data_IF_020343359760
#
_entry.id   IF_020343359760
#
_cell.length_a   1.000
_cell.length_b   1.000
_cell.length_c   1.000
_cell.angle_alpha   90.00
_cell.angle_beta   90.00
_cell.angle_gamma   90.00
#
_symmetry.space_group_name_H-M   'P 1'
#
loop_
_entity.id
_entity.type
_entity.pdbx_description
1 polymer ?
#
# COMPACT_ATOMS: atom_id res chain seq x y z
N UNK A 1 -2.38 -23.68 10.96
CA UNK A 1 -0.98 -22.61 11.23
C UNK A 1 -0.15 -22.94 10.01
N UNK A 2 0.53 -24.06 10.04
CA UNK A 2 0.87 -24.28 8.53
C UNK A 2 0.53 -23.41 7.20
N UNK A 3 -0.50 -24.38 6.65
CA UNK A 3 -1.47 -24.04 5.25
C UNK A 3 -1.57 -22.43 5.56
N UNK A 4 -1.93 -21.64 6.23
CA UNK A 4 -2.23 -20.15 5.97
C UNK A 4 -0.59 -19.46 5.84
N UNK A 5 0.07 -19.86 6.94
CA UNK A 5 1.97 -19.66 6.13
C UNK A 5 2.02 -19.89 4.94
N UNK A 6 2.00 -20.94 4.34
CA UNK A 6 2.43 -21.52 3.50
C UNK A 6 1.78 -20.25 2.28
N UNK A 7 0.26 -20.55 1.99
CA UNK A 7 -0.28 -19.58 1.23
C UNK A 7 -0.01 -17.87 1.65
N UNK A 8 0.24 -17.44 2.32
CA UNK A 8 0.78 -16.06 2.54
C UNK A 8 2.06 -15.78 2.36
N UNK A 9 2.85 -17.06 2.07
CA UNK A 9 4.74 -16.88 2.03
C UNK A 9 4.25 -16.63 -0.79
N UNK A 10 3.14 -17.49 -0.48
CA UNK A 10 3.15 -17.84 -1.90
C UNK A 10 2.22 -16.62 -2.46
N UNK A 11 1.41 -15.72 -1.44
CA UNK A 11 1.31 -14.25 -1.88
C UNK A 11 1.96 -13.40 -2.20
N UNK A 12 3.14 -13.39 -0.98
CA UNK A 12 4.18 -12.55 -0.85
C UNK A 12 5.17 -12.72 -2.14
N UNK A 13 5.31 -14.08 -2.16
CA UNK A 13 6.01 -14.10 -3.94
C UNK A 13 5.43 -13.79 -4.73
N UNK A 14 4.15 -14.03 -4.93
CA UNK A 14 3.65 -13.25 -6.37
C UNK A 14 3.57 -12.03 -5.93
N UNK A 15 2.84 -11.05 -5.34
CA UNK A 15 3.44 -9.98 -4.79
C UNK A 15 4.75 -9.19 -5.28
N UNK A 16 5.69 -9.83 -5.08
CA UNK A 16 7.07 -9.05 -5.99
C UNK A 16 7.50 -9.86 -7.28
N UNK A 17 6.68 -10.96 -8.12
CA UNK A 17 6.62 -11.62 -9.10
C UNK A 17 6.06 -11.14 -10.24
N UNK A 18 5.19 -10.52 -9.84
CA UNK A 18 4.32 -9.61 -10.92
C UNK A 18 4.54 -8.19 -11.27
N UNK A 19 5.17 -7.35 -10.42
CA UNK A 19 5.36 -5.87 -10.48
C UNK A 19 7.31 -6.25 -11.25
N UNK A 20 7.72 -7.32 -10.83
CA UNK A 20 9.14 -7.31 -11.71
C UNK A 20 8.99 -8.13 -13.10
N UNK A 21 7.77 -8.74 -13.73
CA UNK A 21 7.81 -9.23 -15.00
C UNK A 21 7.35 -8.33 -15.45
N UNK A 22 6.47 -7.22 -15.29
CA UNK A 22 5.42 -6.58 -15.84
C UNK A 22 6.63 -5.19 -16.01
N UNK A 23 7.78 -4.46 -15.01
CA UNK A 23 8.80 -3.57 -15.38
C UNK A 23 9.86 -4.76 -16.26
N UNK A 24 9.71 -6.00 -16.34
CA UNK A 24 10.78 -6.52 -17.01
C UNK A 24 10.58 -6.46 -18.57
N UNK A 25 9.20 -6.57 -18.60
CA UNK A 25 8.53 -6.56 -19.81
C UNK A 25 8.19 -5.10 -20.72
N UNK A 26 8.09 -4.45 -19.61
CA UNK A 26 8.40 -2.82 -20.50
C UNK A 26 9.55 -2.59 -20.95
N UNK A 27 10.60 -2.62 -20.26
CA UNK A 27 11.86 -2.42 -20.74
C UNK A 27 12.82 -3.36 -21.32
N UNK A 28 12.63 -4.34 -21.55
CA UNK A 28 13.13 -5.61 -22.39
C UNK A 28 12.54 -5.70 -23.90
N UNK A 29 11.19 -5.40 -23.43
CA UNK A 29 10.07 -6.09 -24.59
C UNK A 29 9.82 -5.54 -25.59
N UNK A 30 9.62 -3.89 -25.19
CA UNK A 30 9.28 -2.96 -25.62
C UNK A 30 9.93 -1.53 -25.96
N UNK A 31 10.97 -1.63 -25.26
CA UNK A 31 11.87 -0.55 -25.28
C UNK A 31 11.06 0.80 -24.76
N UNK A 32 10.44 0.22 -23.83
CA UNK A 32 9.76 1.40 -23.17
C UNK A 32 10.24 2.39 -21.86
N UNK A 33 11.63 2.93 -22.30
CA UNK A 33 12.31 3.50 -21.21
C UNK A 33 11.43 4.89 -20.10
N UNK A 34 11.87 4.57 -18.73
CA UNK A 34 11.55 5.85 -17.97
C UNK A 34 11.86 7.30 -18.38
N UNK A 35 12.01 7.80 -19.12
CA UNK A 35 12.98 8.85 -19.30
C UNK A 35 12.70 10.32 -18.23
N UNK A 36 13.31 11.16 -18.35
CA UNK A 36 13.44 12.15 -16.61
C UNK A 36 12.98 13.30 -17.89
N UNK A 37 11.64 13.88 -17.30
CA UNK A 37 10.97 15.32 -18.65
C UNK A 37 11.08 16.02 -17.56
N UNK A 38 12.24 17.37 -17.93
CA UNK A 38 12.64 18.92 -17.38
C UNK A 38 10.86 19.53 -17.24
N UNK A 39 10.44 19.50 -18.10
CA UNK A 39 9.23 20.47 -18.07
C UNK A 39 8.57 20.56 -16.82
N UNK A 40 7.79 18.88 -16.16
CA UNK A 40 7.32 18.73 -15.17
C UNK A 40 8.13 18.21 -13.85
N UNK A 41 9.54 17.56 -14.26
CA UNK A 41 9.88 17.59 -13.12
C UNK A 41 9.87 16.05 -12.90
N UNK A 42 9.23 14.83 -13.71
CA UNK A 42 8.88 13.69 -13.41
C UNK A 42 9.67 12.75 -14.06
N UNK A 43 9.31 11.47 -13.85
CA UNK A 43 9.59 9.89 -14.91
C UNK A 43 8.37 10.27 -15.74
N UNK A 44 8.66 9.99 -16.98
CA UNK A 44 7.62 9.91 -18.15
C UNK A 44 7.32 8.23 -18.43
N UNK A 45 6.63 7.49 -19.26
CA UNK A 45 7.04 7.07 -20.04
C UNK A 45 7.55 7.33 -21.85
N UNK A 46 8.28 7.04 -22.68
CA UNK A 46 8.20 7.22 -24.09
C UNK A 46 6.78 7.55 -24.86
N UNK A 47 7.05 8.12 -25.64
CA UNK A 47 5.56 8.62 -26.26
C UNK A 47 5.30 7.94 -27.84
N UNK A 48 5.83 6.34 -27.45
CA UNK A 48 5.18 5.57 -28.37
C UNK A 48 3.86 4.92 -27.93
N UNK A 49 2.49 4.64 -29.05
CA UNK A 49 1.73 4.33 -29.49
C UNK A 49 1.28 3.16 -28.20
N UNK A 50 2.91 2.12 -28.54
CA UNK A 50 2.63 0.95 -27.43
C UNK A 50 2.89 1.17 -25.99
N UNK A 51 3.94 1.95 -25.72
CA UNK A 51 4.10 2.81 -24.27
C UNK A 51 2.81 3.15 -23.75
N UNK A 52 2.41 3.85 -24.33
CA UNK A 52 0.97 4.67 -23.59
C UNK A 52 -0.16 3.31 -23.36
N UNK A 53 -0.11 2.98 -24.37
CA UNK A 53 -0.95 1.62 -23.94
C UNK A 53 -1.03 0.78 -23.16
N UNK A 54 0.58 0.51 -22.86
CA UNK A 54 1.17 -0.23 -21.52
C UNK A 54 0.97 0.50 -20.09
N UNK A 55 1.19 1.72 -20.08
CA UNK A 55 1.38 3.05 -19.19
C UNK A 55 -0.14 2.86 -18.72
N UNK A 56 -1.28 2.72 -19.65
CA UNK A 56 -2.59 2.80 -18.74
C UNK A 56 -3.15 1.95 -18.72
N UNK A 57 -2.87 0.30 -19.51
CA UNK A 57 -3.77 -0.67 -19.12
C UNK A 57 -2.47 -1.64 -18.36
N UNK A 58 -1.61 -1.63 -17.81
CA UNK A 58 -0.88 -2.47 -17.20
C UNK A 58 -0.18 -1.63 -15.99
N UNK A 59 -0.09 -0.06 -15.83
CA UNK A 59 0.52 0.06 -14.65
C UNK A 59 -1.12 0.90 -14.38
N UNK A 60 -1.81 1.64 -14.50
CA UNK A 60 -2.64 1.93 -14.29
C UNK A 60 -4.00 1.18 -13.69
N UNK A 61 -4.46 0.57 -14.75
CA UNK A 61 -5.96 -0.17 -14.57
C UNK A 61 -5.54 -1.42 -13.81
N UNK A 62 -4.46 -1.76 -14.07
CA UNK A 62 -3.77 -3.21 -13.24
C UNK A 62 -3.95 -2.57 -11.32
N UNK A 63 -3.04 -1.46 -11.37
CA UNK A 63 -2.85 -1.22 -9.80
C UNK A 63 -4.41 -0.33 -9.25
N UNK A 64 -4.77 0.11 -9.91
CA UNK A 64 -5.96 0.08 -9.83
C UNK A 64 -7.36 -0.58 -9.38
N UNK A 65 -7.15 -1.69 -10.50
CA UNK A 65 -8.17 -2.82 -10.18
C UNK A 65 -7.45 -4.04 -8.89
N UNK A 66 -6.40 -4.24 -8.50
CA UNK A 66 -5.87 -4.86 -7.75
C UNK A 66 -6.39 -3.76 -6.30
N UNK A 67 -6.04 -2.54 -6.34
CA UNK A 67 -6.74 -1.87 -5.24
C UNK A 67 -8.05 -2.11 -4.86
N UNK A 68 -8.75 -2.12 -5.92
CA UNK A 68 -10.10 -2.10 -5.69
C UNK A 68 -10.70 -3.47 -5.21
N UNK A 69 -10.04 -4.53 -5.77
CA UNK A 69 -10.36 -6.06 -5.38
C UNK A 69 -10.26 -5.66 -3.87
N UNK A 70 -8.99 -5.46 -3.37
CA UNK A 70 -8.54 -5.99 -1.84
C UNK A 70 -9.69 -4.48 -1.12
N UNK A 71 -10.13 -3.84 -1.43
CA UNK A 71 -10.99 -2.86 -1.28
C UNK A 71 -12.38 -3.60 -0.82
N UNK A 72 -13.08 -4.76 -1.99
CA UNK A 72 -13.87 -5.40 -1.73
C UNK A 72 -13.99 -6.33 -0.97
N UNK A 73 -12.86 -7.50 -1.02
CA UNK A 73 -12.73 -7.89 0.06
C UNK A 73 -12.55 -7.80 1.31
N UNK A 74 -11.73 -6.38 1.49
CA UNK A 74 -11.87 -6.24 2.97
C UNK A 74 -12.79 -5.55 3.63
N UNK A 75 -14.22 -4.98 2.52
CA UNK A 75 -15.37 -4.40 2.90
C UNK A 75 -16.44 -5.71 3.35
N UNK A 76 -15.84 -7.02 2.24
CA UNK A 76 -16.66 -8.19 2.76
C UNK A 76 -16.36 -8.48 4.37
N UNK A 77 -14.79 -8.73 4.33
CA UNK A 77 -14.59 -9.41 5.56
C UNK A 77 -15.24 -8.07 7.02
N UNK A 78 -14.87 -6.80 6.27
CA UNK A 78 -16.18 -6.43 7.62
C UNK A 78 -17.65 -6.22 7.96
N UNK A 79 -18.31 -6.55 6.55
CA UNK A 79 -19.20 -7.28 7.08
C UNK A 79 -19.96 -8.74 7.13
N UNK A 80 -18.49 -9.39 7.13
CA UNK A 80 -18.86 -10.65 7.91
C UNK A 80 -18.87 -10.71 9.18
N UNK A 81 -17.83 -10.17 9.41
CA UNK A 81 -16.71 -9.45 11.14
C UNK A 81 -18.82 -8.75 11.88
N UNK A 82 -19.15 -8.03 11.03
CA UNK A 82 -20.29 -7.19 11.52
C UNK A 82 -21.75 -8.61 12.00
N UNK A 83 -21.85 -9.41 10.97
CA UNK A 83 -22.91 -10.11 10.86
C UNK A 83 -23.05 -11.65 11.97
N UNK A 84 -21.85 -12.13 11.98
CA UNK A 84 -21.53 -13.76 12.96
C UNK A 84 -21.30 -12.86 14.57
N UNK A 85 -21.51 -11.59 14.51
CA UNK A 85 -21.09 -11.13 15.45
C UNK A 85 -22.17 -11.27 17.16
N UNK A 86 -23.36 -11.24 16.61
CA UNK A 86 -24.27 -11.26 17.45
C UNK A 86 -24.61 -12.53 18.34
N UNK A 87 -23.98 -13.86 17.48
CA UNK A 87 -24.22 -14.83 17.75
C UNK A 87 -23.37 -15.88 19.01
N UNK A 88 -22.40 -15.25 19.21
CA UNK A 88 -20.93 -15.21 20.19
C UNK A 88 -20.87 -14.84 21.66
N UNK A 89 -21.89 -15.11 22.36
CA UNK A 89 -21.95 -14.60 23.81
C UNK A 89 -22.00 -15.72 24.65
N UNK A 90 -20.33 -15.62 25.04
CA UNK A 90 -19.66 -17.15 26.02
C UNK A 90 -18.21 -16.72 26.57
N UNK A 91 -18.02 -16.32 27.81
CA UNK A 91 -17.43 -16.30 29.11
C UNK A 91 -15.95 -15.60 28.44
N UNK A 92 -15.34 -16.19 27.04
CA UNK A 92 -14.31 -15.71 26.59
C UNK A 92 -14.50 -14.05 25.98
N UNK A 93 -16.00 -13.31 26.08
CA UNK A 93 -15.97 -12.17 25.78
C UNK A 93 -15.24 -11.47 25.41
N UNK A 94 -14.52 -10.96 26.80
CA UNK A 94 -13.61 -9.58 26.21
C UNK A 94 -12.64 -9.61 25.53
N UNK A 95 -11.95 -10.88 25.74
CA UNK A 95 -10.47 -11.06 24.85
C UNK A 95 -11.10 -11.64 23.45
N UNK A 96 -12.17 -11.64 23.15
CA UNK A 96 -12.46 -12.43 21.79
C UNK A 96 -13.14 -10.95 21.15
N UNK A 97 -13.57 -9.56 22.19
CA UNK A 97 -14.26 -8.55 21.35
C UNK A 97 -12.62 -7.40 21.24
N UNK A 98 -11.39 -7.68 22.04
CA UNK A 98 -10.36 -7.10 21.98
C UNK A 98 -9.72 -7.55 20.76
N UNK A 99 -9.42 -8.74 20.55
CA UNK A 99 -9.54 -8.83 18.68
C UNK A 99 -9.94 -8.75 17.70
N UNK A 100 -11.49 -8.84 17.82
CA UNK A 100 -12.30 -8.16 16.69
C UNK A 100 -11.97 -7.07 16.65
N UNK A 101 -11.99 -6.09 17.59
CA UNK A 101 -11.76 -4.69 17.70
C UNK A 101 -10.31 -4.32 16.93
N UNK A 102 -9.36 -5.12 17.36
CA UNK A 102 -7.85 -4.96 16.27
C UNK A 102 -8.31 -5.25 14.78
N UNK A 103 -8.72 -6.71 14.69
CA UNK A 103 -9.26 -6.93 13.16
C UNK A 103 -9.79 -5.96 12.49
N UNK A 104 -10.67 -5.42 12.94
CA UNK A 104 -11.17 -4.26 12.14
C UNK A 104 -10.51 -3.22 11.90
N UNK A 105 -9.81 -2.74 12.81
CA UNK A 105 -8.57 -1.64 12.87
C UNK A 105 -7.80 -2.21 11.80
N UNK A 106 -7.46 -3.10 11.68
CA UNK A 106 -6.54 -3.80 10.62
C UNK A 106 -6.80 -3.42 9.39
N UNK A 107 -8.20 -3.75 9.00
CA UNK A 107 -9.05 -3.80 7.68
C UNK A 107 -9.16 -1.94 7.25
N UNK A 108 -9.24 -1.56 8.55
CA UNK A 108 -10.38 0.14 8.19
C UNK A 108 -8.40 0.97 7.83
N UNK A 109 -7.06 0.30 8.49
CA UNK A 109 -5.88 0.49 7.77
C UNK A 109 -5.57 0.27 6.55
N UNK A 110 -5.72 -0.83 6.14
CA UNK A 110 -5.76 -1.10 4.77
C UNK A 110 -6.79 -0.49 3.42
N UNK A 111 -8.02 -0.38 4.13
CA UNK A 111 -9.10 0.50 3.31
C UNK A 111 -8.45 2.13 2.95
N UNK A 112 -7.76 2.85 4.23
CA UNK A 112 -7.13 4.04 4.44
C UNK A 112 -6.19 4.34 3.34
N UNK A 113 -5.04 3.27 3.09
CA UNK A 113 -3.83 2.88 2.74
C UNK A 113 -4.54 2.59 1.01
N UNK A 114 -5.09 1.79 0.89
CA UNK A 114 -5.69 1.82 -0.75
C UNK A 114 -6.54 2.91 -1.03
N UNK A 115 -7.04 3.86 -0.53
CA UNK A 115 -7.87 5.11 -1.11
C UNK A 115 -6.65 5.99 -0.83
N UNK A 116 -5.58 6.07 -0.30
CA UNK A 116 -4.32 7.03 -0.75
C UNK A 116 -3.67 6.74 -2.25
N UNK A 117 -3.71 5.49 -1.92
CA UNK A 117 -2.57 4.62 -3.03
C UNK A 117 -3.60 4.90 -4.63
N UNK A 118 -4.81 4.97 -4.23
CA UNK A 118 -5.75 4.84 -5.64
C UNK A 118 -5.73 6.25 -6.09
N UNK A 119 -5.43 7.02 -5.09
CA UNK A 119 -5.54 8.79 -5.32
C UNK A 119 -4.91 9.30 -5.68
N UNK A 120 -3.57 8.67 -5.50
CA UNK A 120 -2.06 8.52 -6.07
C UNK A 120 -2.27 8.70 -7.78
N UNK A 121 -2.67 7.18 -7.80
CA UNK A 121 -2.95 6.82 -9.26
C UNK A 121 -3.72 7.56 -10.25
N UNK A 122 -4.44 8.26 -9.91
CA UNK A 122 -5.60 9.10 -10.09
C UNK A 122 -4.93 10.58 -10.31
N UNK A 123 -3.93 10.92 -9.45
CA UNK A 123 -3.55 12.40 -9.35
C UNK A 123 -1.99 11.48 -10.75
N UNK A 124 -1.87 10.96 -10.79
CA UNK A 124 -0.46 10.79 -11.45
C UNK A 124 -0.65 10.24 -13.12
N UNK A 125 -2.12 9.47 -13.16
CA UNK A 125 -2.31 9.34 -14.89
C UNK A 125 -3.59 9.99 -15.25
N UNK A 126 -4.16 10.61 -14.47
CA UNK A 126 -5.04 11.48 -15.10
C UNK A 126 -5.11 12.99 -14.83
N UNK A 127 -5.06 13.65 -13.85
CA UNK A 127 -5.04 15.09 -13.17
C UNK A 127 -3.88 15.01 -13.78
N UNK A 128 -2.58 14.70 -13.66
CA UNK A 128 -1.20 15.62 -14.59
C UNK A 128 -1.35 15.59 -15.67
N UNK A 129 -1.88 14.74 -16.67
CA UNK A 129 -2.15 14.95 -18.19
C UNK A 129 -3.25 16.14 -18.32
N UNK A 130 -3.93 16.48 -17.53
CA UNK A 130 -4.95 17.75 -17.85
C UNK A 130 -3.81 19.19 -17.22
N UNK A 131 -3.22 18.76 -16.42
CA UNK A 131 -2.02 20.16 -16.86
C UNK A 131 -1.41 21.02 -16.93
N UNK A 132 -1.56 22.09 -17.56
CA UNK A 132 -0.92 22.76 -18.25
C UNK A 132 0.70 23.82 -17.62
N UNK A 133 0.42 23.56 -16.25
CA UNK A 133 1.86 24.23 -15.62
C UNK A 133 2.61 23.32 -14.92
N UNK A 134 3.87 23.71 -15.33
CA UNK A 134 5.02 22.26 -14.85
C UNK A 134 5.08 22.46 -13.32
N UNK A 135 4.63 23.06 -12.58
CA UNK A 135 4.38 22.77 -10.66
C UNK A 135 3.50 22.06 -10.61
N UNK A 136 2.32 22.43 -10.97
CA UNK A 136 1.06 21.12 -11.11
C UNK A 136 1.40 19.80 -11.29
N UNK A 137 1.89 19.88 -12.58
CA UNK A 137 2.54 18.50 -13.17
C UNK A 137 3.17 17.36 -11.59
N UNK A 138 4.09 18.50 -11.57
CA UNK A 138 5.10 18.21 -10.56
C UNK A 138 4.55 17.46 -9.26
N UNK A 139 3.67 18.40 -8.84
CA UNK A 139 3.06 17.98 -7.55
C UNK A 139 1.77 16.75 -7.76
N UNK A 140 1.18 16.56 -8.70
CA UNK A 140 0.63 15.46 -9.20
C UNK A 140 1.27 14.41 -9.52
N UNK A 141 2.81 14.30 -9.96
CA UNK A 141 3.47 13.12 -10.28
C UNK A 141 4.40 13.20 -9.62
N UNK A 142 5.64 13.68 -8.78
CA UNK A 142 6.43 13.17 -8.29
C UNK A 142 6.48 13.51 -6.77
N UNK A 143 5.78 14.83 -6.41
CA UNK A 143 5.46 14.72 -4.99
C UNK A 143 4.37 13.99 -4.48
N UNK A 144 3.10 13.69 -5.33
CA UNK A 144 2.29 12.73 -5.05
C UNK A 144 2.73 11.44 -4.61
N UNK A 145 3.69 10.64 -5.71
CA UNK A 145 4.24 9.52 -5.05
C UNK A 145 5.20 9.17 -3.76
N UNK A 146 6.00 10.31 -4.02
CA UNK A 146 6.92 10.58 -2.20
C UNK A 146 6.05 10.44 -1.86
N UNK A 147 4.59 11.13 -1.44
CA UNK A 147 4.04 11.43 -0.42
C UNK A 147 2.91 9.84 -0.20
N UNK A 148 2.67 9.03 -0.89
CA UNK A 148 2.20 7.77 -0.95
C UNK A 148 3.33 6.91 0.02
N UNK A 149 4.44 7.06 -0.45
CA UNK A 149 5.49 6.22 0.25
C UNK A 149 5.74 6.08 1.03
N UNK A 150 5.56 7.47 1.92
CA UNK A 150 5.83 7.97 3.20
C UNK A 150 4.56 7.91 4.31
N UNK A 151 3.29 8.48 3.69
CA UNK A 151 2.29 7.98 4.10
C UNK A 151 1.77 7.13 4.16
N UNK A 152 1.84 5.59 3.66
CA UNK A 152 1.48 4.39 3.96
C UNK A 152 2.01 3.59 5.07
N UNK A 153 3.60 3.76 5.57
CA UNK A 153 4.30 3.60 6.70
C UNK A 153 3.39 4.25 7.77
N UNK A 154 3.39 5.57 7.70
CA UNK A 154 3.00 6.44 9.13
C UNK A 154 1.60 6.03 9.01
N UNK A 155 0.41 5.31 8.52
CA UNK A 155 -0.56 5.28 8.71
C UNK A 155 -0.96 3.76 9.59
N UNK A 156 0.19 2.93 9.00
CA UNK A 156 0.83 1.46 9.55
C UNK A 156 1.28 1.74 11.34
N UNK A 157 2.07 2.70 11.24
CA UNK A 157 2.88 3.02 12.79
C UNK A 157 1.44 3.68 13.35
N UNK A 158 0.86 4.94 13.28
CA UNK A 158 0.09 5.12 13.61
C UNK A 158 -1.52 4.78 14.38
N UNK A 159 -2.01 3.94 13.57
CA UNK A 159 -2.88 2.83 13.58
C UNK A 159 -2.64 1.51 14.62
N UNK A 160 -1.61 1.29 14.34
CA UNK A 160 -0.64 -0.52 14.88
C UNK A 160 -0.53 0.25 16.47
N UNK A 161 -1.42 0.18 17.39
CA UNK A 161 -0.68 -0.08 18.49
C UNK A 161 0.16 -1.02 19.14
N UNK A 162 -0.26 -1.99 18.90
CA UNK A 162 1.28 -3.29 18.63
C UNK A 162 2.25 -3.17 18.09
N UNK A 163 2.34 -2.38 17.32
CA UNK A 163 3.69 -1.99 16.06
C UNK A 163 4.47 -0.72 17.25
N UNK A 164 3.49 -0.23 17.88
CA UNK A 164 3.60 0.96 18.48
C UNK A 164 4.28 0.60 19.79
N UNK A 165 3.29 -0.08 20.42
CA UNK A 165 4.23 -1.22 21.48
C UNK A 165 5.75 -1.69 21.65
N UNK A 166 5.51 -2.36 20.70
CA UNK A 166 7.15 -2.87 20.28
C UNK A 166 7.95 -2.38 19.83
N UNK A 167 8.19 -0.94 19.31
CA UNK A 167 9.53 0.39 18.79
C UNK A 167 9.34 0.54 20.16
N UNK A 168 8.39 1.26 21.08
CA UNK A 168 8.65 1.84 22.26
C UNK A 168 9.02 0.23 23.46
N UNK A 169 8.84 -0.58 23.44
CA UNK A 169 9.33 -1.39 24.14
C UNK A 169 11.14 -1.54 23.28
N UNK A 170 11.01 -1.78 22.36
CA UNK A 170 12.72 -2.06 21.88
C UNK A 170 13.27 -0.93 22.17
N UNK A 171 13.47 0.42 22.01
CA UNK A 171 13.92 2.04 22.81
C UNK A 171 13.74 1.66 24.02
N UNK A 172 13.60 1.17 24.72
CA UNK A 172 13.52 1.14 26.21
C UNK A 172 13.85 0.37 26.88
N UNK A 173 14.22 -1.04 26.00
CA UNK A 173 15.40 -1.97 26.31
C UNK A 173 16.82 -1.55 25.80
N UNK A 174 16.74 -0.85 24.63
CA UNK A 174 18.40 -0.04 24.01
C UNK A 174 18.52 0.92 24.96
N UNK A 175 17.99 2.05 25.81
CA UNK A 175 18.22 2.76 26.87
C UNK A 175 18.85 2.21 28.18
N UNK A 176 18.10 0.88 28.60
CA UNK A 176 18.54 0.37 29.58
C UNK A 176 20.06 -0.51 29.40
N UNK A 177 20.43 -1.08 28.46
CA UNK A 177 21.70 -1.88 27.93
C UNK A 177 22.65 -0.43 27.68
N UNK A 178 22.40 0.71 27.09
CA UNK A 178 23.61 1.68 27.57
C UNK A 178 23.66 2.43 28.88
N UNK A 179 22.49 2.30 29.57
CA UNK A 179 22.81 2.53 31.11
C UNK A 179 23.63 1.49 32.02
N UNK A 180 23.82 0.75 31.59
CA UNK A 180 24.71 -0.86 32.10
C UNK A 180 26.14 -0.97 31.63
N UNK A 181 26.19 -0.28 30.33
CA UNK A 181 27.62 -0.50 30.02
C UNK A 181 28.29 1.00 29.78
N UNK A 182 27.83 1.71 31.05
CA UNK A 182 28.05 3.04 31.30
C UNK A 182 28.67 3.08 32.34
N UNK A 183 28.53 1.77 32.98
CA UNK A 183 28.94 1.45 34.66
C UNK A 183 30.17 0.60 34.88
#
# INVERSE_FOLDING_TARGET
MVLLERNTRVLIGLAYAIPCFTSLYMHLANNCLLPYVDFGWYFGVNTSADCDVIRYWIDFCKDFGVVALIAIVDVMTIVMIKVTAPGMRSANCSQTQKKRKREITFVKQALIQGAIFATELVFFFIVSTMQTKPVMIFLCTTVSWSLVHTIDPLVLILLNQEFRNMLLRNTRWRSRSTDEDDQ
#
